data_IF_918533992403
#
_entry.id   IF_918533992403
#
_cell.length_a   1.000
_cell.length_b   1.000
_cell.length_c   1.000
_cell.angle_alpha   90.00
_cell.angle_beta   90.00
_cell.angle_gamma   90.00
#
_symmetry.space_group_name_H-M   'P 1'
#
loop_
_entity.id
_entity.type
_entity.pdbx_description
1 polymer ?
#
# COMPACT_ATOMS: atom_id res chain seq x y z
N UNK A 1 0.46 -20.42 -10.41
CA UNK A 1 0.00 -19.67 -11.62
C UNK A 1 0.32 -20.97 -12.65
N UNK A 2 -0.88 -20.68 -13.60
CA UNK A 2 -0.96 -20.98 -14.87
C UNK A 2 0.32 -20.74 -15.96
N UNK A 3 0.46 -21.41 -17.13
CA UNK A 3 1.19 -21.22 -18.09
C UNK A 3 1.17 -19.94 -18.72
N UNK A 4 -0.79 -20.10 -19.27
CA UNK A 4 -1.12 -18.95 -19.72
C UNK A 4 -0.90 -17.30 -18.65
N UNK A 5 -1.44 -17.71 -17.46
CA UNK A 5 -1.62 -16.66 -16.46
C UNK A 5 -0.15 -16.15 -16.67
N UNK A 6 0.97 -16.57 -16.37
CA UNK A 6 2.63 -15.94 -16.64
C UNK A 6 2.68 -15.93 -17.96
N UNK A 7 2.44 -16.23 -18.86
CA UNK A 7 2.67 -15.38 -20.10
C UNK A 7 2.01 -13.69 -20.27
N UNK A 8 0.68 -13.64 -20.00
CA UNK A 8 -0.33 -13.06 -19.48
C UNK A 8 0.85 -11.73 -18.74
N UNK A 9 0.95 -11.93 -17.13
CA UNK A 9 1.75 -10.83 -16.12
C UNK A 9 3.29 -10.86 -17.53
N UNK A 10 4.04 -11.49 -17.82
CA UNK A 10 4.56 -10.80 -18.27
C UNK A 10 4.50 -9.86 -19.27
N UNK A 11 3.44 -9.85 -20.65
CA UNK A 11 3.64 -8.95 -21.38
C UNK A 11 2.87 -7.76 -20.58
N UNK A 12 1.79 -8.19 -19.86
CA UNK A 12 1.12 -6.72 -18.68
C UNK A 12 2.18 -5.85 -18.15
N UNK A 13 3.12 -6.58 -17.62
CA UNK A 13 3.90 -5.96 -16.85
C UNK A 13 4.74 -4.67 -17.57
N UNK A 14 5.38 -5.76 -18.77
CA UNK A 14 6.15 -5.03 -19.52
C UNK A 14 5.39 -3.94 -20.33
N UNK A 15 4.59 -3.92 -20.62
CA UNK A 15 3.65 -3.25 -20.95
C UNK A 15 3.40 -1.87 -20.28
N UNK A 16 3.08 -2.04 -18.88
CA UNK A 16 3.33 -0.60 -17.47
C UNK A 16 4.48 -0.04 -17.49
N UNK A 17 5.35 -0.86 -17.70
CA UNK A 17 7.19 -0.56 -17.50
C UNK A 17 7.01 0.57 -18.29
N UNK A 18 6.89 0.08 -19.83
CA UNK A 18 7.18 1.18 -20.79
C UNK A 18 5.95 2.52 -20.63
N UNK A 19 4.99 2.40 -19.97
CA UNK A 19 4.02 4.07 -19.45
C UNK A 19 4.16 4.31 -18.59
N UNK A 20 5.19 3.89 -17.24
CA UNK A 20 5.16 4.11 -16.22
C UNK A 20 5.99 5.66 -15.90
N UNK A 21 6.98 5.70 -17.18
CA UNK A 21 8.23 7.17 -17.29
C UNK A 21 7.03 8.25 -17.66
N UNK A 22 6.48 7.87 -18.06
CA UNK A 22 4.97 8.90 -18.95
C UNK A 22 4.01 9.64 -17.77
N UNK A 23 3.79 8.13 -16.84
CA UNK A 23 2.80 8.26 -15.68
C UNK A 23 3.44 9.46 -14.90
N UNK A 24 4.26 8.91 -14.68
CA UNK A 24 4.84 9.40 -12.97
C UNK A 24 5.29 11.23 -13.55
N UNK A 25 5.84 11.44 -14.86
CA UNK A 25 5.99 13.50 -15.06
C UNK A 25 4.43 13.99 -14.74
N UNK A 26 3.29 13.29 -14.99
CA UNK A 26 1.78 13.87 -15.33
C UNK A 26 0.74 13.99 -13.77
N UNK A 27 1.75 12.45 -13.30
CA UNK A 27 0.35 12.26 -11.90
C UNK A 27 1.71 12.02 -10.95
N UNK A 28 1.66 12.32 -9.55
CA UNK A 28 2.13 12.51 -8.53
C UNK A 28 1.49 11.55 -7.72
N UNK A 29 1.98 10.96 -7.10
CA UNK A 29 1.46 9.41 -5.95
C UNK A 29 1.93 10.74 -4.72
N UNK A 30 0.60 11.15 -4.25
CA UNK A 30 1.15 11.80 -2.66
C UNK A 30 0.81 10.80 -1.39
N UNK A 31 -0.38 9.66 -1.88
CA UNK A 31 -0.74 9.17 -0.53
C UNK A 31 -1.31 9.89 0.60
N UNK A 32 -1.99 10.83 0.21
CA UNK A 32 -2.32 11.89 1.53
C UNK A 32 -3.52 11.32 2.41
N UNK A 33 -4.24 10.64 2.16
CA UNK A 33 -5.27 9.53 3.14
C UNK A 33 -4.50 8.71 3.74
N UNK A 34 -3.62 7.90 2.88
CA UNK A 34 -2.71 6.79 4.05
C UNK A 34 -1.74 7.45 4.79
N UNK A 35 -1.24 8.61 4.59
CA UNK A 35 -0.51 9.16 5.37
C UNK A 35 -1.29 9.91 6.81
N UNK A 36 -2.92 10.19 6.23
CA UNK A 36 -3.49 10.79 7.36
C UNK A 36 -4.24 9.74 8.31
N UNK A 37 -4.43 8.71 7.80
CA UNK A 37 -4.66 7.11 8.56
C UNK A 37 -3.49 7.01 9.23
N UNK A 38 -2.46 6.74 9.36
CA UNK A 38 -0.90 6.98 10.06
C UNK A 38 -1.42 7.79 10.98
N UNK A 39 -1.04 8.82 10.67
CA UNK A 39 -1.14 9.76 11.64
C UNK A 39 -2.31 9.76 12.91
N UNK A 40 -3.19 9.50 11.99
CA UNK A 40 -4.56 8.80 13.44
C UNK A 40 -4.69 7.95 14.31
N UNK A 41 -3.75 7.63 13.69
CA UNK A 41 -3.26 5.96 13.93
C UNK A 41 -2.66 6.51 15.82
N UNK A 42 -1.70 6.86 15.23
CA UNK A 42 -0.77 7.83 16.17
C UNK A 42 -1.65 8.54 17.54
N UNK A 43 -2.40 9.23 17.19
CA UNK A 43 -3.67 9.52 17.86
C UNK A 43 -4.54 8.76 18.84
N UNK A 44 -4.32 7.84 18.18
CA UNK A 44 -5.92 6.44 18.81
C UNK A 44 -4.48 6.06 19.98
N UNK A 45 -3.38 5.50 19.45
CA UNK A 45 -2.71 5.07 20.22
C UNK A 45 -2.47 5.54 21.46
N UNK A 46 -1.95 6.67 21.51
CA UNK A 46 -1.97 7.83 22.74
C UNK A 46 -3.16 7.98 23.71
N UNK A 47 -4.22 7.77 22.46
CA UNK A 47 -5.65 7.89 23.25
C UNK A 47 -5.91 7.08 24.38
N UNK A 48 -5.62 5.89 23.86
CA UNK A 48 -5.98 4.09 24.19
C UNK A 48 -5.04 3.92 25.54
N UNK A 49 -3.71 4.84 25.82
CA UNK A 49 -3.13 4.69 26.73
C UNK A 49 -1.28 4.08 26.15
N UNK A 50 -1.56 3.39 24.97
CA UNK A 50 -0.20 2.96 24.67
C UNK A 50 0.67 3.88 24.35
N UNK A 51 1.56 4.48 25.20
CA UNK A 51 2.24 5.59 25.67
C UNK A 51 3.70 4.98 24.61
N UNK A 52 4.26 4.28 24.78
CA UNK A 52 5.21 3.56 24.49
C UNK A 52 5.43 3.18 23.02
N UNK A 53 4.23 2.48 23.11
CA UNK A 53 4.01 1.77 21.31
C UNK A 53 3.67 3.68 20.36
N UNK A 54 3.20 4.48 21.29
CA UNK A 54 2.87 5.60 20.55
C UNK A 54 4.06 6.43 20.32
N UNK A 55 5.54 6.81 21.44
CA UNK A 55 6.37 7.00 21.58
C UNK A 55 7.42 6.84 20.44
N UNK A 56 7.05 4.93 20.08
CA UNK A 56 8.43 4.60 19.26
C UNK A 56 7.88 5.15 17.90
N UNK A 57 6.45 4.70 17.32
CA UNK A 57 6.31 5.03 16.28
C UNK A 57 5.95 6.39 15.42
N UNK A 58 5.77 7.16 16.83
CA UNK A 58 6.02 8.66 16.17
C UNK A 58 7.26 8.87 15.81
N UNK A 59 8.22 8.44 16.62
CA UNK A 59 9.59 8.62 16.26
C UNK A 59 10.23 8.36 14.96
N UNK A 60 9.37 7.51 14.35
CA UNK A 60 9.59 6.90 13.27
C UNK A 60 8.23 7.47 11.66
N UNK A 61 7.38 7.90 12.35
CA UNK A 61 6.24 8.20 11.48
C UNK A 61 6.71 9.17 10.33
N UNK A 62 7.67 9.67 9.81
CA UNK A 62 7.94 9.59 8.65
C UNK A 62 8.71 8.78 7.68
N UNK A 63 9.06 8.01 8.18
CA UNK A 63 9.65 6.36 7.69
C UNK A 63 8.01 5.77 7.47
N UNK A 64 7.42 5.49 7.93
CA UNK A 64 6.06 5.12 8.28
C UNK A 64 5.43 5.60 6.81
N UNK A 65 5.60 6.78 6.56
CA UNK A 65 4.78 7.17 5.47
C UNK A 65 5.30 7.73 4.20
N UNK A 66 6.70 7.58 4.30
CA UNK A 66 7.69 7.05 2.86
C UNK A 66 6.86 5.76 2.38
N UNK A 67 7.10 4.65 3.27
CA UNK A 67 6.63 3.52 3.22
C UNK A 67 5.51 3.12 2.32
N UNK A 68 4.75 4.23 3.26
CA UNK A 68 3.17 4.02 2.48
C UNK A 68 3.00 4.50 1.00
N UNK A 69 3.88 5.78 1.01
CA UNK A 69 3.73 6.48 -0.51
C UNK A 69 4.35 5.85 -1.46
N UNK A 70 5.40 4.80 -1.04
CA UNK A 70 6.43 4.00 -1.95
C UNK A 70 5.49 3.25 -2.30
N UNK A 71 4.62 2.26 -2.05
CA UNK A 71 4.15 0.75 -1.42
C UNK A 71 2.95 1.06 -3.17
N UNK A 72 2.20 2.36 -3.12
CA UNK A 72 1.87 3.11 -4.36
C UNK A 72 2.00 3.22 -5.95
N UNK A 73 3.52 3.29 -5.71
CA UNK A 73 4.78 3.86 -6.57
C UNK A 73 4.64 2.44 -8.05
N UNK A 74 5.33 3.02 -8.88
CA UNK A 74 5.40 1.97 -9.94
C UNK A 74 4.56 0.85 -10.69
N UNK A 75 5.00 -0.42 -10.87
CA UNK A 75 3.73 -1.43 -10.87
C UNK A 75 3.22 -1.95 -9.96
N UNK A 76 3.54 -1.70 -8.50
CA UNK A 76 3.53 -2.34 -7.14
C UNK A 76 1.73 -2.52 -7.25
N UNK A 77 1.41 -1.16 -7.81
CA UNK A 77 -0.24 -1.17 -7.63
C UNK A 77 -0.84 -2.12 -7.95
N UNK A 78 -0.24 -2.83 -9.53
CA UNK A 78 -0.95 -3.88 -9.45
C UNK A 78 -1.03 -5.31 -8.42
N UNK A 79 -0.65 -5.06 -7.71
CA UNK A 79 -0.81 -5.91 -6.40
C UNK A 79 -1.60 -5.61 -4.95
N UNK A 80 -2.27 -4.69 -5.33
CA UNK A 80 -2.84 -4.19 -4.56
C UNK A 80 -4.76 -4.42 -4.02
N UNK A 81 -5.05 -5.60 -4.91
CA UNK A 81 -6.22 -6.27 -5.06
C UNK A 81 -6.39 -7.36 -3.86
N UNK A 82 -7.16 -7.73 -3.38
CA UNK A 82 -7.19 -9.29 -2.36
C UNK A 82 -9.26 -9.53 -2.28
N UNK A 83 -9.31 -10.36 -3.24
CA UNK A 83 -10.76 -10.80 -2.81
C UNK A 83 -10.71 -11.88 -1.49
N UNK A 84 -11.00 -11.78 -0.44
CA UNK A 84 -11.22 -12.69 0.56
C UNK A 84 -12.32 -14.00 0.15
N UNK A 85 -12.92 -13.81 -0.75
CA UNK A 85 -14.04 -14.72 -1.39
C UNK A 85 -13.31 -16.06 -2.44
N UNK A 86 -12.42 -15.02 -3.12
CA UNK A 86 -11.48 -15.93 -3.65
C UNK A 86 -10.01 -16.15 -3.81
N UNK A 87 -9.90 -15.71 -2.77
CA UNK A 87 -8.17 -15.44 -2.13
C UNK A 87 -7.32 -15.02 -3.32
N UNK A 88 -7.75 -14.23 -4.49
CA UNK A 88 -7.00 -13.87 -5.43
C UNK A 88 -6.62 -12.18 -5.81
N UNK A 89 -5.85 -11.89 -6.31
CA UNK A 89 -5.60 -10.40 -6.46
C UNK A 89 -6.16 -10.33 -8.09
N UNK A 90 -5.47 -9.38 -8.45
CA UNK A 90 -5.67 -9.23 -10.10
C UNK A 90 -4.74 -10.44 -10.92
N UNK A 91 -5.42 -10.72 -12.00
CA UNK A 91 -5.01 -11.90 -12.88
C UNK A 91 -3.66 -11.53 -13.51
N UNK A 92 -2.81 -12.89 -12.94
CA UNK A 92 -1.35 -12.64 -13.35
C UNK A 92 -0.41 -11.57 -12.97
N UNK A 93 -1.27 -11.55 -11.53
CA UNK A 93 -0.26 -10.77 -10.08
C UNK A 93 -0.18 -11.15 -8.99
N UNK A 94 0.58 -10.76 -8.21
CA UNK A 94 0.50 -11.25 -6.95
C UNK A 94 -1.10 -10.66 -5.98
N UNK A 95 -1.00 -10.53 -5.09
CA UNK A 95 -1.91 -10.20 -4.11
C UNK A 95 -1.69 -9.32 -3.03
N UNK A 96 -2.87 -8.54 -2.52
CA UNK A 96 -2.64 -7.12 -1.57
C UNK A 96 -2.02 -7.92 -0.28
N UNK A 97 -2.69 -9.87 0.37
CA UNK A 97 -2.08 -10.13 1.46
C UNK A 97 -0.76 -10.79 1.27
N UNK A 98 -0.22 -10.94 0.02
CA UNK A 98 0.70 -11.68 -0.18
C UNK A 98 2.07 -10.54 0.02
N UNK A 99 1.73 -9.44 -0.39
CA UNK A 99 2.56 -8.17 -0.44
C UNK A 99 3.13 -7.56 0.99
N UNK A 100 1.49 -7.96 1.54
CA UNK A 100 1.63 -7.22 3.05
C UNK A 100 2.45 -8.03 3.95
N UNK A 101 2.02 -9.47 3.93
CA UNK A 101 3.23 -10.66 4.69
C UNK A 101 4.41 -10.30 4.09
N UNK A 102 4.97 -10.20 2.96
CA UNK A 102 6.07 -10.03 3.07
C UNK A 102 6.88 -8.46 3.09
N UNK A 103 6.13 -7.50 3.26
CA UNK A 103 6.34 -6.19 4.12
C UNK A 103 6.59 -6.07 5.10
N UNK A 104 5.39 -6.91 5.72
CA UNK A 104 5.57 -7.12 7.36
C UNK A 104 7.00 -7.94 7.65
N UNK A 105 7.01 -8.87 7.51
CA UNK A 105 8.01 -9.92 7.82
C UNK A 105 9.38 -9.04 7.40
N UNK A 106 9.66 -8.32 6.04
CA UNK A 106 10.57 -7.62 5.87
C UNK A 106 10.82 -6.13 7.23
N UNK A 107 9.89 -5.58 7.59
CA UNK A 107 9.56 -4.65 8.63
C UNK A 107 10.61 -5.30 9.74
N UNK A 108 9.77 -6.22 10.18
CA UNK A 108 10.45 -6.95 11.63
C UNK A 108 11.82 -7.68 11.30
N UNK A 109 12.60 -8.37 10.41
CA UNK A 109 13.58 -8.45 10.32
C UNK A 109 14.92 -7.35 10.09
N UNK A 110 14.32 -6.26 9.79
CA UNK A 110 15.18 -5.33 9.43
C UNK A 110 14.90 -4.28 11.02
N UNK A 111 14.11 -4.38 11.62
CA UNK A 111 13.84 -3.85 12.88
C UNK A 111 15.13 -4.56 14.12
N UNK A 112 14.71 -5.82 13.95
CA UNK A 112 15.48 -6.67 14.54
C UNK A 112 16.83 -6.61 14.38
N UNK A 113 17.21 -6.57 13.38
CA UNK A 113 19.18 -5.94 12.76
C UNK A 113 19.38 -4.90 13.29
N UNK A 114 18.38 -3.92 13.89
CA UNK A 114 19.04 -2.53 13.99
C UNK A 114 18.26 -1.81 12.89
N UNK A 115 18.16 -1.98 11.77
CA UNK A 115 17.90 -0.99 10.74
C UNK A 115 16.50 -0.64 10.64
N UNK A 116 15.76 0.08 12.13
CA UNK A 116 14.59 0.55 12.41
C UNK A 116 14.22 1.27 11.82
N UNK A 117 14.66 2.17 10.87
CA UNK A 117 13.94 3.22 9.49
C UNK A 117 13.53 2.39 8.54
N UNK A 118 14.04 1.35 8.14
CA UNK A 118 14.01 0.38 6.92
C UNK A 118 12.95 -0.49 7.50
N UNK A 119 12.56 -0.72 8.69
CA UNK A 119 12.01 -1.56 9.07
C UNK A 119 10.35 -1.27 9.43
N UNK A 120 10.33 0.19 9.57
CA UNK A 120 9.44 1.53 9.85
C UNK A 120 9.18 1.51 8.55
N UNK A 121 9.94 1.82 7.81
CA UNK A 121 9.79 2.22 6.17
C UNK A 121 8.50 0.58 5.60
N UNK A 122 9.16 -0.45 5.63
CA UNK A 122 8.55 -1.89 5.37
C UNK A 122 7.31 -1.89 6.09
N UNK A 123 7.32 -0.98 7.15
CA UNK A 123 5.87 -1.45 8.08
C UNK A 123 5.33 -0.53 7.23
N UNK A 124 5.29 0.69 7.44
CA UNK A 124 4.66 1.48 5.93
C UNK A 124 3.59 0.96 5.60
N UNK A 125 4.80 0.47 4.14
CA UNK A 125 4.22 -0.11 2.91
C UNK A 125 2.97 -1.41 3.41
N UNK A 126 3.71 -2.19 4.71
CA UNK A 126 2.17 -3.02 4.69
C UNK A 126 1.15 -2.67 4.74
N UNK A 127 1.14 -1.37 6.28
CA UNK A 127 0.12 -0.63 6.31
C UNK A 127 -0.84 -0.19 5.61
N UNK A 128 -0.11 0.29 4.23
CA UNK A 128 -0.55 0.75 2.97
C UNK A 128 -1.54 0.13 2.25
N UNK A 129 -1.38 -1.34 2.31
CA UNK A 129 -2.05 -2.40 1.77
C UNK A 129 -3.15 -3.05 2.58
N UNK A 130 -2.89 -3.22 3.66
CA UNK A 130 -3.93 -3.15 4.76
C UNK A 130 -4.87 -2.53 4.77
N UNK A 131 -4.85 -0.86 4.42
CA UNK A 131 -6.11 0.10 4.10
C UNK A 131 -6.49 0.07 2.93
N UNK A 132 -5.92 -0.54 2.06
CA UNK A 132 -6.53 -0.51 0.65
C UNK A 132 -7.88 -1.61 0.66
N UNK A 133 -7.07 -2.46 1.33
CA UNK A 133 -7.81 -3.68 1.47
C UNK A 133 -9.88 -3.12 2.29
N UNK A 134 -9.52 -2.10 2.70
CA UNK A 134 -10.80 -1.30 3.25
C UNK A 134 -11.64 -0.89 2.37
N UNK A 135 -10.77 -0.81 1.38
CA UNK A 135 -11.84 0.19 0.09
C UNK A 135 -12.58 -0.79 -0.87
N UNK A 136 -13.60 -0.90 -0.86
CA UNK A 136 -14.24 -1.73 -1.60
C UNK A 136 -14.43 -2.56 -3.31
N UNK A 137 -13.47 -1.19 -4.02
CA UNK A 137 -12.61 -1.88 -5.13
C UNK A 137 -11.60 -2.78 -5.16
N UNK A 138 -10.53 -2.63 -4.20
CA UNK A 138 -9.17 -3.18 -3.81
C UNK A 138 -9.72 -4.96 -3.76
N UNK A 139 -11.21 -4.80 -2.51
CA UNK A 139 -11.67 -5.98 -1.98
C UNK A 139 -11.93 -7.16 -3.17
N UNK A 140 -13.01 -6.30 -3.90
CA UNK A 140 -13.59 -7.06 -4.81
C UNK A 140 -12.92 -7.17 -6.15
N UNK A 141 -11.44 -6.74 -6.54
CA UNK A 141 -10.81 -6.81 -7.57
C UNK A 141 -11.30 -6.37 -8.46
N UNK A 142 -12.22 -5.10 -8.68
CA UNK A 142 -12.33 -3.40 -9.54
C UNK A 142 -11.96 -2.77 -9.87
N UNK A 143 -11.20 -2.86 -10.98
CA UNK A 143 -10.27 -1.50 -11.01
C UNK A 143 -10.66 -0.79 -12.10
N UNK A 144 -11.49 -1.07 -12.79
CA UNK A 144 -12.41 -0.12 -13.99
C UNK A 144 -14.11 0.92 -13.34
N UNK A 145 -14.21 -0.33 -11.83
CA UNK A 145 -15.44 0.57 -11.54
C UNK A 145 -15.33 1.57 -10.59
N UNK A 146 -15.12 2.93 -11.47
CA UNK A 146 -14.85 4.26 -11.09
C UNK A 146 -13.74 4.44 -9.87
N UNK A 147 -12.74 3.62 -9.48
CA UNK A 147 -11.96 3.57 -7.79
C UNK A 147 -11.23 4.87 -8.31
N UNK A 148 -10.55 5.20 -9.15
CA UNK A 148 -9.84 6.51 -9.48
C UNK A 148 -10.57 8.12 -8.85
N UNK A 149 -12.15 7.73 -9.22
CA UNK A 149 -13.30 8.88 -9.33
C UNK A 149 -13.60 9.34 -7.33
N UNK A 150 -13.79 7.41 -6.90
CA UNK A 150 -13.74 7.66 -5.55
C UNK A 150 -12.50 8.17 -4.70
N UNK A 151 -10.99 7.27 -4.93
CA UNK A 151 -10.48 7.96 -3.97
C UNK A 151 -9.89 9.82 -4.33
N UNK A 152 -10.11 10.07 -5.54
CA UNK A 152 -10.09 11.83 -5.62
C UNK A 152 -11.19 12.19 -4.77
N UNK A 153 -12.48 11.88 -4.82
CA UNK A 153 -13.10 12.13 -4.04
C UNK A 153 -12.78 12.51 -2.49
N UNK A 154 -12.41 11.20 -1.80
CA UNK A 154 -12.31 10.88 -0.64
C UNK A 154 -10.86 12.12 -0.44
N UNK A 155 -9.84 12.26 -1.24
CA UNK A 155 -8.65 12.97 -1.11
C UNK A 155 -9.07 14.92 -1.15
N UNK A 156 -10.31 15.25 -1.65
CA UNK A 156 -11.14 16.26 -2.07
C UNK A 156 -12.19 16.81 -0.44
N UNK A 157 -12.12 15.39 -0.20
CA UNK A 157 -13.22 15.78 1.27
C UNK A 157 -12.00 15.63 2.60
N UNK A 158 -11.12 14.47 2.37
CA UNK A 158 -9.96 15.04 3.52
C UNK A 158 -9.17 16.54 3.41
N UNK A 159 -9.29 17.16 2.35
CA UNK A 159 -8.33 18.48 2.00
C UNK A 159 -9.59 19.60 2.79
N UNK A 160 -11.01 19.28 2.46
CA UNK A 160 -11.72 20.47 3.17
C UNK A 160 -11.49 20.42 4.71
#
# INVERSE_FOLDING_TARGET
MSTLERTYSFVYKNILKAVNPLKKRIIKTECIVHKAINNQSLHILRNDGYIEVYELMADYIDSINEGAVWADQDLKSSNHFYSPKTKRGLYGNSNAKNECESYYNRAINEFLLGNKKEGMFYLGAACHLVQDVTIPQHANVRLLDNHRSFENWIIRMHRR
#
